data_IF_988408323889
#
_entry.id   IF_988408323889
#
_cell.length_a   1.000
_cell.length_b   1.000
_cell.length_c   1.000
_cell.angle_alpha   90.00
_cell.angle_beta   90.00
_cell.angle_gamma   90.00
#
_symmetry.space_group_name_H-M   'P 1'
#
loop_
_entity.id
_entity.type
_entity.pdbx_description
1 polymer ?
#
# COMPACT_ATOMS: atom_id res chain seq x y z
N UNK A 1 -17.71 -5.39 -8.33
CA UNK A 1 -17.83 -5.04 -9.52
C UNK A 1 -19.43 -5.50 -10.30
N UNK A 2 -20.03 -5.85 -9.42
CA UNK A 2 -21.92 -6.03 -9.33
C UNK A 2 -22.09 -4.86 -9.65
N UNK A 3 -22.00 -3.54 -8.55
CA UNK A 3 -22.16 -2.52 -8.82
C UNK A 3 -21.95 -1.49 -9.76
N UNK A 4 -20.63 -1.71 -10.67
CA UNK A 4 -20.60 -1.56 -12.00
C UNK A 4 -21.31 -1.98 -13.42
N UNK A 5 -21.57 -3.23 -13.24
CA UNK A 5 -22.38 -3.98 -14.43
C UNK A 5 -23.26 -3.22 -15.04
N UNK A 6 -23.45 -3.46 -16.06
CA UNK A 6 -24.09 -2.32 -17.11
C UNK A 6 -24.89 -1.27 -16.37
N UNK A 7 -24.16 -0.58 -15.64
CA UNK A 7 -24.34 0.86 -14.97
C UNK A 7 -24.27 2.20 -15.49
N UNK A 8 -25.04 3.12 -16.74
CA UNK A 8 -24.55 3.90 -17.24
C UNK A 8 -23.95 5.11 -16.97
N UNK A 9 -24.38 5.47 -15.51
CA UNK A 9 -24.50 6.52 -14.66
C UNK A 9 -23.29 6.41 -13.64
N UNK A 10 -22.60 5.51 -13.39
CA UNK A 10 -21.67 6.06 -12.59
C UNK A 10 -20.63 4.65 -12.31
N UNK A 11 -19.12 4.76 -12.01
CA UNK A 11 -18.45 3.79 -11.88
C UNK A 11 -17.84 3.64 -10.81
N UNK A 12 -17.60 3.04 -9.53
CA UNK A 12 -17.27 2.74 -8.41
C UNK A 12 -15.61 2.21 -8.61
N UNK A 13 -14.90 3.17 -8.48
CA UNK A 13 -13.26 2.66 -8.73
C UNK A 13 -13.05 1.94 -7.83
N UNK A 14 -12.19 1.04 -8.24
CA UNK A 14 -11.00 0.22 -7.18
C UNK A 14 -10.58 0.78 -6.08
N UNK A 15 -10.35 -0.28 -5.27
CA UNK A 15 -9.71 0.61 -3.64
C UNK A 15 -8.42 0.26 -4.23
N UNK A 16 -7.34 1.44 -3.10
CA UNK A 16 -6.20 1.86 -3.36
C UNK A 16 -5.93 2.87 -2.50
N UNK A 17 -4.42 2.79 -2.12
CA UNK A 17 -4.12 4.13 -1.47
C UNK A 17 -3.95 5.16 -2.13
N UNK A 18 -4.92 6.18 -1.86
CA UNK A 18 -5.27 7.65 -2.67
C UNK A 18 -4.69 8.49 -1.24
N UNK A 19 -3.27 9.34 -2.02
CA UNK A 19 -2.44 10.15 -2.27
C UNK A 19 -1.73 11.04 -3.03
N UNK A 20 -1.20 11.77 -2.51
CA UNK A 20 -0.26 12.82 -3.50
C UNK A 20 -0.80 14.19 -3.27
N UNK A 21 0.20 15.02 -3.37
CA UNK A 21 0.48 16.76 -3.30
C UNK A 21 -1.41 17.69 -3.49
N UNK A 22 -1.45 16.89 -4.66
CA UNK A 22 -2.45 17.88 -5.09
C UNK A 22 -4.16 17.35 -4.27
N UNK A 23 -4.07 16.27 -3.79
CA UNK A 23 -5.51 16.13 -3.05
C UNK A 23 -5.30 16.75 -1.45
N UNK A 24 -3.83 16.30 -1.29
CA UNK A 24 -3.91 17.12 0.51
C UNK A 24 -4.11 18.51 0.26
N UNK A 25 -3.31 19.48 -0.68
CA UNK A 25 -3.59 20.57 -0.62
C UNK A 25 -5.01 21.26 -1.03
N UNK A 26 -5.47 20.66 -1.99
CA UNK A 26 -7.13 20.75 -2.69
C UNK A 26 -7.93 20.94 -1.28
N UNK A 27 -7.74 19.92 -0.64
CA UNK A 27 -8.73 19.47 0.20
C UNK A 27 -8.40 20.34 1.34
N UNK A 28 -7.03 21.02 2.10
CA UNK A 28 -7.07 21.39 2.76
C UNK A 28 -7.24 23.22 2.63
N UNK A 29 -7.23 23.47 1.32
CA UNK A 29 -7.61 24.92 1.24
C UNK A 29 -9.34 25.16 0.86
N UNK A 30 -9.80 23.88 0.47
CA UNK A 30 -11.37 23.83 0.56
C UNK A 30 -11.92 23.84 1.99
N UNK A 31 -11.55 22.67 2.62
CA UNK A 31 -12.02 22.59 4.16
C UNK A 31 -11.56 24.13 5.32
N UNK A 32 -10.41 24.83 5.03
CA UNK A 32 -10.40 25.95 5.57
C UNK A 32 -11.46 27.03 4.96
N UNK A 33 -11.83 27.04 3.77
CA UNK A 33 -12.44 28.22 3.49
C UNK A 33 -13.85 28.27 3.78
N UNK A 34 -14.33 26.60 4.09
CA UNK A 34 -15.60 26.43 3.72
C UNK A 34 -15.88 25.33 5.18
N UNK A 35 -17.14 26.01 5.75
CA UNK A 35 -17.29 24.96 6.86
C UNK A 35 -18.16 24.03 6.69
N UNK A 36 -18.72 23.85 5.43
CA UNK A 36 -19.52 22.38 4.46
C UNK A 36 -18.73 21.26 4.68
N UNK A 37 -17.94 21.13 4.26
CA UNK A 37 -17.55 20.09 3.71
C UNK A 37 -16.97 18.67 4.48
N UNK A 38 -18.30 18.15 5.18
CA UNK A 38 -18.44 17.24 5.74
C UNK A 38 -17.60 15.45 5.06
N UNK A 39 -18.53 15.78 4.14
CA UNK A 39 -18.22 14.72 3.16
C UNK A 39 -16.85 14.88 2.66
N UNK A 40 -15.69 15.76 2.35
CA UNK A 40 -14.85 15.63 2.16
C UNK A 40 -13.63 15.37 3.48
N UNK A 41 -13.98 15.74 4.18
CA UNK A 41 -13.09 15.46 5.65
C UNK A 41 -13.95 13.55 6.21
N UNK A 42 -14.48 13.54 5.72
CA UNK A 42 -15.21 12.03 5.80
C UNK A 42 -14.07 11.00 4.68
N UNK A 43 -14.14 11.75 3.42
CA UNK A 43 -13.25 10.41 2.40
C UNK A 43 -11.79 10.60 3.09
N UNK A 44 -11.20 12.15 3.56
CA UNK A 44 -9.89 12.40 3.59
C UNK A 44 -9.69 11.12 4.59
N UNK A 45 -10.34 11.19 5.78
CA UNK A 45 -10.18 10.59 6.99
C UNK A 45 -9.91 8.43 6.77
N UNK A 46 -11.54 8.48 5.62
CA UNK A 46 -10.95 7.05 5.16
C UNK A 46 -10.16 6.52 4.59
N UNK A 47 -9.54 7.31 3.46
CA UNK A 47 -8.02 7.15 3.09
C UNK A 47 -7.04 7.42 3.69
N UNK A 48 -6.87 8.26 4.70
CA UNK A 48 -5.63 8.36 5.50
C UNK A 48 -5.28 6.92 6.68
N UNK A 49 -6.64 6.26 6.89
CA UNK A 49 -6.94 5.22 7.96
C UNK A 49 -6.71 3.82 7.11
N UNK A 50 -6.67 3.68 6.18
CA UNK A 50 -5.98 2.77 4.78
C UNK A 50 -4.69 1.87 5.53
N UNK A 51 -3.51 2.95 5.80
CA UNK A 51 -2.48 2.05 6.24
C UNK A 51 -2.81 1.38 7.51
N UNK A 52 -3.31 2.13 8.42
CA UNK A 52 -3.68 1.34 9.79
C UNK A 52 -4.61 -0.04 9.45
N UNK A 53 -5.46 0.11 8.43
CA UNK A 53 -6.55 -1.00 8.40
C UNK A 53 -5.71 -2.01 8.15
N UNK A 54 -4.79 -1.93 7.12
CA UNK A 54 -3.99 -3.10 6.29
C UNK A 54 -3.09 -3.42 7.65
N UNK A 55 -2.75 -3.01 8.28
CA UNK A 55 -1.83 -3.49 8.97
C UNK A 55 -2.51 -4.44 10.09
N UNK A 56 -3.21 -3.81 10.88
CA UNK A 56 -4.40 -4.75 11.43
C UNK A 56 -4.91 -6.21 11.02
N UNK A 57 -5.35 -5.99 9.60
CA UNK A 57 -5.47 -6.74 8.87
C UNK A 57 -4.53 -7.83 8.24
N UNK A 58 -3.34 -7.57 8.49
CA UNK A 58 -2.03 -8.71 7.92
C UNK A 58 -2.06 -9.26 9.38
N UNK A 59 -2.05 -8.54 10.85
CA UNK A 59 -1.69 -8.65 12.09
C UNK A 59 -2.77 -10.43 12.25
N UNK A 60 -4.15 -9.76 11.92
CA UNK A 60 -4.77 -11.10 11.99
C UNK A 60 -4.37 -13.27 11.67
N UNK A 61 -3.60 -12.56 10.39
CA UNK A 61 -3.13 -13.76 9.60
C UNK A 61 -1.85 -14.41 10.12
N UNK A 62 -1.01 -12.98 10.69
CA UNK A 62 0.69 -13.94 10.63
C UNK A 62 0.89 -12.66 11.84
N UNK A 63 1.77 -12.84 13.28
CA UNK A 63 2.34 -12.05 14.21
C UNK A 63 3.43 -11.07 13.63
N UNK A 64 2.90 -10.11 13.62
CA UNK A 64 3.87 -8.67 12.86
C UNK A 64 5.19 -8.26 13.76
N UNK A 65 5.16 -8.47 14.93
CA UNK A 65 6.06 -8.23 16.01
C UNK A 65 7.49 -9.56 15.69
N UNK A 66 7.50 -10.03 14.97
CA UNK A 66 8.77 -10.65 14.50
C UNK A 66 8.94 -10.88 13.21
N UNK A 67 7.89 -10.40 12.47
CA UNK A 67 7.89 -10.81 11.28
C UNK A 67 8.94 -10.19 10.39
N UNK A 68 9.68 -10.91 8.87
CA UNK A 68 10.15 -10.10 7.65
C UNK A 68 9.04 -9.38 6.90
N UNK A 69 8.94 -8.16 6.60
CA UNK A 69 8.10 -7.81 6.22
C UNK A 69 9.22 -7.05 4.73
N UNK A 70 7.99 -7.01 3.43
CA UNK A 70 8.09 -6.38 2.27
C UNK A 70 7.09 -5.47 1.82
N UNK A 71 7.39 -3.95 1.60
CA UNK A 71 6.84 -3.14 1.03
C UNK A 71 7.14 -3.07 -0.56
N UNK A 72 6.18 -3.50 -1.54
CA UNK A 72 6.36 -2.71 -2.75
C UNK A 72 5.46 -1.93 -3.11
N UNK A 73 6.42 -0.93 -3.44
CA UNK A 73 6.20 0.35 -3.82
C UNK A 73 6.41 1.59 -2.54
N UNK A 74 6.52 2.63 -2.82
CA UNK A 74 6.61 3.64 -2.14
C UNK A 74 6.43 4.75 -2.75
N UNK A 75 6.47 5.21 -3.90
CA UNK A 75 5.51 6.65 -4.40
C UNK A 75 4.21 6.82 -4.28
N UNK A 76 3.54 7.53 -4.58
CA UNK A 76 1.77 7.27 -4.82
C UNK A 76 1.16 7.12 -5.75
N UNK A 77 2.02 7.12 -6.98
CA UNK A 77 1.45 6.99 -8.24
C UNK A 77 2.26 5.99 -8.63
N UNK A 78 1.79 5.01 -9.83
CA UNK A 78 2.37 4.02 -10.82
C UNK A 78 3.63 4.64 -11.23
N UNK A 79 4.50 3.70 -11.37
CA UNK A 79 5.87 4.44 -12.36
C UNK A 79 5.96 5.67 -12.39
N UNK A 80 6.59 6.40 -11.24
CA UNK A 80 6.93 7.31 -10.90
C UNK A 80 7.95 7.03 -9.62
N UNK A 81 9.11 8.37 -9.65
CA UNK A 81 9.56 8.76 -8.67
C UNK A 81 9.29 10.15 -7.76
N UNK A 82 8.25 10.14 -7.44
CA UNK A 82 7.66 11.61 -6.96
C UNK A 82 7.24 10.68 -5.70
N UNK A 83 7.89 11.40 -4.76
CA UNK A 83 7.62 11.02 -3.12
C UNK A 83 6.22 11.30 -2.56
N UNK A 84 6.54 12.12 -2.83
CA UNK A 84 5.36 13.75 -2.56
C UNK A 84 4.26 13.31 -1.83
N UNK A 85 3.49 13.27 -0.45
CA UNK A 85 2.50 12.96 0.16
C UNK A 85 2.10 11.80 -0.20
N UNK A 86 2.50 10.31 -0.46
CA UNK A 86 2.52 9.24 -0.09
C UNK A 86 2.05 8.98 0.97
N UNK A 87 1.11 7.71 1.17
CA UNK A 87 0.80 7.13 2.22
C UNK A 87 1.63 6.01 2.84
N UNK A 88 2.42 5.29 2.57
CA UNK A 88 3.44 4.41 2.87
C UNK A 88 4.69 4.94 3.67
N UNK A 89 5.03 6.23 4.28
CA UNK A 89 5.40 6.48 5.43
C UNK A 89 4.53 6.54 6.51
N UNK A 90 3.09 6.32 6.17
CA UNK A 90 2.20 5.66 7.65
C UNK A 90 2.22 4.55 7.65
N UNK A 91 2.41 3.62 6.57
CA UNK A 91 2.23 2.21 6.26
C UNK A 91 3.29 1.76 7.59
N UNK A 92 4.73 2.36 7.03
CA UNK A 92 5.93 1.71 7.73
C UNK A 92 5.84 2.52 9.59
N UNK A 93 5.37 3.32 9.74
CA UNK A 93 5.05 4.21 11.35
C UNK A 93 4.06 3.32 12.27
N UNK A 94 3.37 2.27 11.38
CA UNK A 94 2.47 1.44 12.01
C UNK A 94 2.69 0.26 11.93
N UNK A 95 3.66 -0.10 10.92
CA UNK A 95 4.84 -1.74 10.89
C UNK A 95 5.54 -1.86 12.24
N UNK A 96 6.63 -0.42 12.19
CA UNK A 96 7.44 -0.09 13.26
C UNK A 96 7.04 0.14 14.48
N UNK A 97 5.75 0.55 15.10
CA UNK A 97 5.66 0.06 16.62
C UNK A 97 5.19 -1.06 16.54
N UNK A 98 4.83 -2.26 15.68
CA UNK A 98 5.02 -3.83 16.33
C UNK A 98 6.29 -4.40 16.55
N UNK A 99 6.94 -3.60 15.82
CA UNK A 99 8.45 -4.03 16.41
C UNK A 99 8.84 -5.26 15.68
N UNK A 100 8.75 -4.58 14.32
CA UNK A 100 9.12 -6.03 13.22
C UNK A 100 10.44 -6.62 13.25
N UNK A 101 10.75 -7.70 13.48
CA UNK A 101 12.57 -8.05 12.63
C UNK A 101 13.10 -7.35 11.88
N UNK A 102 12.47 -6.99 10.68
CA UNK A 102 12.97 -6.03 9.45
C UNK A 102 11.95 -6.03 8.29
N UNK A 103 11.84 -4.37 8.41
CA UNK A 103 11.08 -4.11 7.07
C UNK A 103 11.78 -3.56 5.84
N UNK A 104 11.55 -4.07 4.78
CA UNK A 104 12.40 -3.61 3.57
C UNK A 104 11.23 -2.74 2.45
N UNK A 105 11.81 -2.03 1.71
CA UNK A 105 11.31 -1.59 0.77
C UNK A 105 11.67 -1.79 -1.02
N UNK A 106 10.81 -2.07 -1.63
CA UNK A 106 11.23 -1.92 -2.97
C UNK A 106 10.52 -1.42 -4.15
N UNK A 107 11.38 -0.14 -4.35
CA UNK A 107 10.47 0.78 -5.30
C UNK A 107 11.54 0.78 -6.75
N UNK A 108 10.98 0.22 -7.74
CA UNK A 108 11.81 -0.06 -8.75
C UNK A 108 12.47 1.44 -9.37
N UNK A 109 11.55 2.69 -8.87
CA UNK A 109 11.70 3.76 -9.90
C UNK A 109 12.52 4.45 -9.38
N UNK A 110 13.09 4.51 -8.00
CA UNK A 110 14.33 5.35 -7.50
C UNK A 110 15.34 4.30 -7.21
N UNK A 111 16.64 4.63 -7.26
CA UNK A 111 18.09 4.40 -7.87
C UNK A 111 18.29 4.12 -6.01
N UNK A 112 17.85 4.51 -5.25
CA UNK A 112 18.32 4.78 -3.69
C UNK A 112 18.50 3.80 -3.27
N UNK A 113 19.43 3.43 -2.36
CA UNK A 113 19.91 2.20 -1.32
C UNK A 113 19.10 1.93 -0.21
N UNK A 114 18.22 3.47 -0.14
CA UNK A 114 17.42 3.06 1.06
C UNK A 114 16.08 4.20 0.89
N UNK A 115 15.22 4.33 1.82
CA UNK A 115 14.51 5.26 1.74
C UNK A 115 13.42 5.14 2.93
N UNK A 116 13.36 6.54 3.21
CA UNK A 116 13.20 7.46 4.69
C UNK A 116 13.74 6.15 5.77
N UNK A 117 14.52 5.80 6.01
CA UNK A 117 15.76 5.17 6.75
C UNK A 117 15.64 3.56 6.31
N UNK A 118 14.31 3.17 5.29
CA UNK A 118 14.66 1.51 5.49
C UNK A 118 15.38 1.26 4.09
N UNK A 119 15.79 -0.25 3.78
CA UNK A 119 16.43 -0.39 2.41
C UNK A 119 15.79 -0.70 1.48
N UNK A 120 16.00 0.01 0.12
CA UNK A 120 15.46 -0.30 -1.00
C UNK A 120 16.33 -1.19 -1.55
N UNK A 121 15.89 -2.36 -1.38
CA UNK A 121 16.26 -3.82 -1.94
C UNK A 121 15.29 -4.22 -3.22
N UNK A 122 15.73 -5.17 -4.21
CA UNK A 122 15.70 -5.94 -5.10
C UNK A 122 14.38 -6.54 -5.02
N UNK A 123 13.95 -7.06 -5.43
CA UNK A 123 12.26 -7.67 -5.73
C UNK A 123 12.55 -9.23 -5.10
N UNK A 124 13.44 -9.76 -5.53
CA UNK A 124 14.22 -11.61 -5.12
C UNK A 124 14.57 -11.11 -3.43
N UNK A 125 15.25 -9.98 -2.90
CA UNK A 125 16.06 -10.06 -1.80
C UNK A 125 14.97 -9.51 -0.61
N UNK A 126 13.88 -8.66 -1.28
CA UNK A 126 12.86 -8.00 0.00
C UNK A 126 11.60 -9.59 0.04
N UNK A 127 11.20 -10.18 -0.80
CA UNK A 127 9.96 -11.17 -0.71
C UNK A 127 10.89 -12.61 -0.31
N UNK A 128 12.26 -12.69 0.08
CA UNK A 128 13.07 -13.99 0.64
C UNK A 128 13.00 -13.94 1.91
N UNK A 129 12.04 -14.94 2.25
CA UNK A 129 11.48 -15.29 3.74
C UNK A 129 10.81 -14.07 4.11
N UNK A 130 9.98 -13.63 3.64
CA UNK A 130 9.44 -12.55 3.88
C UNK A 130 8.17 -13.25 4.95
N UNK A 131 7.43 -12.62 5.92
CA UNK A 131 6.52 -13.20 6.38
C UNK A 131 5.00 -12.20 5.96
N UNK A 132 4.96 -11.15 5.99
CA UNK A 132 3.73 -10.53 5.07
C UNK A 132 4.51 -9.32 4.39
N UNK A 133 3.62 -9.39 2.60
CA UNK A 133 4.06 -8.34 2.12
C UNK A 133 3.04 -7.54 1.88
N UNK A 134 3.22 -6.03 1.27
CA UNK A 134 2.26 -4.93 1.17
C UNK A 134 2.53 -4.64 0.11
N UNK A 135 1.60 -4.72 -1.04
CA UNK A 135 1.37 -3.97 -2.24
C UNK A 135 1.03 -2.57 -2.23
N UNK A 136 1.92 -1.47 -1.86
CA UNK A 136 1.44 -0.40 -1.60
C UNK A 136 1.33 0.53 -3.18
N UNK A 137 1.39 0.21 -3.93
CA UNK A 137 1.77 0.84 -5.45
C UNK A 137 1.61 -0.11 -6.33
N UNK A 138 0.97 0.29 -7.20
CA UNK A 138 0.41 -0.71 -8.34
C UNK A 138 1.60 -0.37 -9.37
N UNK A 139 2.93 -0.51 -9.66
CA UNK A 139 3.88 -0.69 -10.42
C UNK A 139 3.66 -2.11 -11.11
N UNK A 140 3.88 -1.62 -12.46
CA UNK A 140 4.05 -2.56 -13.51
C UNK A 140 4.73 -4.07 -13.36
N UNK A 141 6.15 -3.74 -12.47
CA UNK A 141 6.90 -4.55 -11.92
C UNK A 141 6.28 -5.56 -11.27
N UNK A 142 5.04 -5.32 -10.48
CA UNK A 142 4.73 -6.15 -9.21
C UNK A 142 3.57 -6.97 -10.23
N UNK A 143 2.92 -6.37 -11.49
CA UNK A 143 1.98 -7.27 -12.47
C UNK A 143 2.38 -8.36 -12.73
N UNK A 144 3.26 -9.42 -12.02
CA UNK A 144 4.30 -10.37 -12.63
C UNK A 144 3.90 -11.77 -11.51
N UNK A 145 3.89 -12.91 -12.27
CA UNK A 145 4.02 -14.29 -11.75
C UNK A 145 5.03 -14.18 -10.99
N UNK A 146 6.41 -13.48 -11.24
CA UNK A 146 7.45 -13.30 -10.41
C UNK A 146 7.46 -13.50 -9.06
N UNK A 147 6.47 -12.27 -8.68
CA UNK A 147 5.84 -11.63 -7.60
C UNK A 147 5.51 -13.39 -6.59
N UNK A 148 4.30 -13.45 -7.17
CA UNK A 148 3.88 -15.25 -6.55
C UNK A 148 5.13 -16.33 -6.17
N UNK A 149 5.78 -16.73 -7.47
CA UNK A 149 6.95 -17.93 -7.55
C UNK A 149 7.87 -17.31 -6.18
N UNK A 150 8.12 -15.73 -5.85
CA UNK A 150 9.24 -15.66 -4.23
C UNK A 150 8.28 -15.46 -3.35
N UNK A 151 7.09 -16.03 -3.12
CA UNK A 151 6.27 -15.99 -2.04
C UNK A 151 6.38 -17.26 -1.59
N UNK A 152 6.97 -17.10 -0.10
CA UNK A 152 6.73 -18.13 1.14
C UNK A 152 5.77 -18.48 1.57
N UNK A 153 5.61 -20.12 1.60
CA UNK A 153 4.46 -21.05 2.53
C UNK A 153 4.12 -20.17 3.50
N UNK A 154 2.93 -19.67 4.02
CA UNK A 154 2.81 -19.03 5.23
C UNK A 154 2.88 -17.51 5.04
N UNK A 155 3.15 -17.17 4.32
CA UNK A 155 3.22 -15.35 3.84
C UNK A 155 2.01 -15.17 3.67
N UNK A 156 1.35 -13.91 4.30
CA UNK A 156 -0.08 -12.74 3.89
C UNK A 156 0.62 -11.76 2.59
N UNK A 157 0.16 -12.07 2.04
CA UNK A 157 -0.16 -10.86 0.41
C UNK A 157 -1.19 -9.94 0.95
N UNK A 158 -1.03 -8.57 1.15
CA UNK A 158 -1.82 -7.49 1.38
C UNK A 158 -1.95 -6.30 -0.42
N UNK A 159 -2.35 -7.00 -1.07
CA UNK A 159 -2.63 -6.48 -2.58
C UNK A 159 -3.76 -5.68 -2.64
N UNK A 160 -3.70 -4.54 -2.19
CA UNK A 160 -5.06 -3.85 -2.24
C UNK A 160 -5.15 -3.00 -3.52
N UNK A 161 -4.71 -3.65 -4.53
CA UNK A 161 -4.06 -3.13 -5.93
C UNK A 161 -4.91 -4.03 -6.76
N UNK A 162 -4.95 -5.12 -6.35
CA UNK A 162 -5.26 -6.73 -7.12
C UNK A 162 -3.85 -6.38 -8.53
N UNK A 163 -3.09 -6.24 -8.10
CA UNK A 163 -2.24 -6.22 -8.90
C UNK A 163 -2.00 -8.02 -9.62
N UNK A 164 -2.10 -8.86 -8.67
CA UNK A 164 -2.02 -10.08 -8.70
C UNK A 164 -3.32 -11.11 -9.12
N UNK A 165 -4.08 -10.64 -9.28
CA UNK A 165 -5.71 -11.03 -9.40
C UNK A 165 -6.47 -11.86 -8.33
N UNK A 166 -6.07 -11.93 -7.28
CA UNK A 166 -6.76 -13.29 -6.23
C UNK A 166 -7.88 -12.24 -5.76
N UNK A 167 -7.69 -10.72 -5.58
CA UNK A 167 -9.07 -9.45 -5.80
C UNK A 167 -9.22 -9.95 -3.63
N UNK A 168 -7.77 -10.08 -3.08
CA UNK A 168 -8.18 -10.11 -1.35
C UNK A 168 -6.45 -10.31 -0.57
N UNK A 169 -6.68 -10.08 0.53
CA UNK A 169 -5.70 -10.65 1.93
C UNK A 169 -5.78 -11.93 1.59
N UNK A 170 -4.15 -12.47 0.87
CA UNK A 170 -3.99 -14.22 0.44
C UNK A 170 -3.15 -14.59 1.30
N UNK A 171 -3.01 -15.38 2.43
CA UNK A 171 -2.33 -16.57 3.23
C UNK A 171 -1.84 -17.28 2.01
N UNK A 172 -0.64 -17.19 1.76
CA UNK A 172 -0.19 -18.55 0.84
C UNK A 172 0.16 -19.75 1.35
N UNK A 173 -0.72 -20.97 1.01
CA UNK A 173 -0.57 -22.23 1.24
C UNK A 173 0.52 -22.77 0.92
#
# INVERSE_FOLDING_TARGET
>A
RLSNEDYPRGYIYSPGFTAGTCLRKDFGMINELSPGPDLLLAAWKVNEFMPYHLVELASRHVNLNTAKIAVLGYTFKSNSDDLRDSLVPKLLRYLERLVPKEVSIVEPNIQAQSIDGYPNLSLEEALKDADAVFIATNHDEFKTKKVWDLLKKGCVLIDLWNCLGENKVTLIK
#
